data_IF_748520148102
#
_entry.id   IF_748520148102
#
_cell.length_a   1.000
_cell.length_b   1.000
_cell.length_c   1.000
_cell.angle_alpha   90.00
_cell.angle_beta   90.00
_cell.angle_gamma   90.00
#
_symmetry.space_group_name_H-M   'P 1'
#
loop_
_entity.id
_entity.type
_entity.pdbx_description
1 polymer ?
#
# COMPACT_ATOMS: atom_id res chain seq x y z
N UNK A 1 -29.52 10.04 -24.78
CA UNK A 1 -28.10 11.24 -24.89
C UNK A 1 -28.20 11.75 -22.90
N UNK A 2 -27.10 11.37 -22.90
CA UNK A 2 -26.51 12.10 -21.47
C UNK A 2 -26.77 13.19 -21.41
N UNK A 3 -27.14 13.56 -19.91
CA UNK A 3 -27.44 14.96 -19.26
C UNK A 3 -26.72 15.14 -18.64
N UNK A 4 -25.50 15.90 -18.77
CA UNK A 4 -24.18 16.04 -17.95
C UNK A 4 -23.99 17.70 -17.44
N UNK A 5 -23.76 17.97 -15.99
CA UNK A 5 -23.75 18.73 -15.16
C UNK A 5 -22.45 19.11 -15.13
N UNK A 6 -22.01 20.32 -15.52
CA UNK A 6 -20.24 20.35 -15.02
C UNK A 6 -20.18 21.38 -13.95
N UNK A 7 -19.61 21.24 -12.98
CA UNK A 7 -18.76 22.33 -11.93
C UNK A 7 -17.74 22.52 -11.99
N UNK A 8 -17.15 23.81 -12.38
CA UNK A 8 -16.33 24.18 -11.65
C UNK A 8 -15.56 24.68 -10.27
N UNK A 9 -14.72 24.19 -9.90
CA UNK A 9 -14.40 24.87 -8.33
C UNK A 9 -13.25 26.19 -8.20
N UNK A 10 -13.36 27.22 -7.85
CA UNK A 10 -11.99 27.95 -7.75
C UNK A 10 -10.94 27.64 -6.46
N UNK A 11 -11.14 26.82 -6.16
CA UNK A 11 -10.96 25.85 -4.42
C UNK A 11 -10.24 27.48 -3.74
N UNK A 12 -10.56 28.07 -3.65
CA UNK A 12 -10.45 29.53 -3.36
C UNK A 12 -9.31 30.62 -4.64
N UNK A 13 -8.06 30.58 -3.89
CA UNK A 13 -7.28 31.40 -4.49
C UNK A 13 -6.29 29.97 -5.41
N UNK A 14 -6.36 28.51 -5.08
CA UNK A 14 -5.34 27.92 -5.48
C UNK A 14 -5.45 27.38 -6.92
N UNK A 15 -7.19 27.38 -7.35
CA UNK A 15 -7.21 27.29 -9.22
C UNK A 15 -7.94 28.49 -9.82
N UNK A 16 -7.92 29.80 -8.88
CA UNK A 16 -8.48 30.65 -9.59
C UNK A 16 -7.44 31.84 -10.30
N UNK A 17 -6.15 31.57 -9.48
CA UNK A 17 -4.79 32.49 -9.26
C UNK A 17 -4.76 32.36 -10.99
N UNK A 18 -4.44 31.09 -11.54
CA UNK A 18 -3.70 30.83 -12.37
C UNK A 18 -5.30 30.25 -13.87
N UNK A 19 -5.82 29.77 -13.32
CA UNK A 19 -6.77 29.69 -14.20
C UNK A 19 -8.11 30.53 -14.24
N UNK A 20 -8.76 30.88 -15.23
CA UNK A 20 -10.03 31.85 -15.75
C UNK A 20 -11.27 29.98 -15.94
N UNK A 21 -11.46 30.26 -14.30
CA UNK A 21 -12.41 29.75 -13.74
C UNK A 21 -13.99 29.61 -14.73
N UNK A 22 -14.60 30.93 -14.60
CA UNK A 22 -15.31 31.07 -15.51
C UNK A 22 -15.37 30.92 -17.04
N UNK A 23 -14.59 31.07 -17.65
CA UNK A 23 -14.04 30.70 -18.58
C UNK A 23 -14.37 29.29 -19.03
N UNK A 24 -13.57 28.95 -18.15
CA UNK A 24 -13.94 26.88 -17.87
C UNK A 24 -15.19 26.28 -17.75
N UNK A 25 -15.63 27.18 -16.96
CA UNK A 25 -17.62 26.69 -16.97
C UNK A 25 -17.65 27.18 -18.19
N UNK A 26 -18.17 28.41 -18.74
CA UNK A 26 -18.66 28.78 -19.84
C UNK A 26 -18.32 28.22 -20.94
N UNK A 27 -16.96 27.69 -21.26
CA UNK A 27 -16.68 27.39 -22.53
C UNK A 27 -16.96 25.58 -22.34
N UNK A 28 -17.00 24.75 -20.99
CA UNK A 28 -17.93 23.46 -21.07
C UNK A 28 -18.97 23.29 -21.22
N UNK A 29 -20.07 24.52 -21.05
CA UNK A 29 -21.34 24.59 -21.24
C UNK A 29 -21.63 24.23 -22.77
N UNK A 30 -20.96 24.34 -23.48
CA UNK A 30 -20.52 24.58 -24.73
C UNK A 30 -20.23 22.78 -25.39
N UNK A 31 -19.96 21.92 -24.43
CA UNK A 31 -19.45 20.36 -24.90
C UNK A 31 -20.53 19.53 -25.65
N UNK A 32 -21.01 19.37 -26.22
CA UNK A 32 -21.85 18.04 -26.63
C UNK A 32 -22.20 17.04 -25.26
N UNK A 33 -24.13 17.17 -25.18
CA UNK A 33 -24.29 16.74 -23.74
C UNK A 33 -23.84 17.46 -22.62
N UNK A 34 -23.61 18.17 -22.28
CA UNK A 34 -22.98 19.10 -21.34
C UNK A 34 -24.96 19.80 -21.27
N UNK A 35 -25.82 19.87 -20.46
CA UNK A 35 -27.18 20.70 -20.22
C UNK A 35 -26.57 21.83 -19.22
N UNK A 36 -25.97 22.03 -18.18
CA UNK A 36 -25.47 23.02 -17.07
C UNK A 36 -24.17 22.94 -16.98
N UNK A 37 -23.62 24.03 -16.62
CA UNK A 37 -22.39 24.40 -16.13
C UNK A 37 -22.06 25.59 -15.55
N UNK A 38 -21.83 25.20 -14.90
CA UNK A 38 -21.41 26.62 -13.29
C UNK A 38 -20.18 26.36 -12.41
N UNK A 39 -19.50 27.77 -12.40
CA UNK A 39 -18.42 27.64 -11.13
C UNK A 39 -18.94 27.65 -10.16
N UNK A 40 -18.20 27.71 -8.71
CA UNK A 40 -18.35 28.13 -7.65
C UNK A 40 -17.34 28.31 -6.70
N UNK A 41 -16.92 29.09 -6.17
CA UNK A 41 -16.24 29.34 -4.98
C UNK A 41 -15.32 28.02 -4.14
N UNK A 42 -16.54 27.16 -3.46
CA UNK A 42 -15.88 25.99 -2.54
C UNK A 42 -17.31 25.28 -3.26
N UNK A 43 -16.81 24.63 -4.13
CA UNK A 43 -17.74 23.44 -4.39
C UNK A 43 -18.02 22.18 -3.47
N UNK A 44 -16.63 21.89 -2.81
CA UNK A 44 -17.02 20.90 -1.54
C UNK A 44 -17.36 21.29 -0.29
N UNK A 45 -17.67 22.49 -0.19
CA UNK A 45 -18.63 23.43 1.14
C UNK A 45 -20.15 23.13 1.02
N UNK A 46 -20.74 22.79 1.81
CA UNK A 46 -22.01 22.92 2.10
C UNK A 46 -23.01 23.90 1.18
N UNK A 47 -22.93 25.10 1.20
CA UNK A 47 -23.21 25.72 -0.32
C UNK A 47 -22.94 25.37 -1.53
N UNK A 48 -21.88 24.91 -2.08
CA UNK A 48 -21.79 23.91 -2.86
C UNK A 48 -22.05 22.86 -3.40
N UNK A 49 -21.77 22.20 -2.39
CA UNK A 49 -23.02 20.47 -2.32
C UNK A 49 -24.42 21.06 -2.75
N UNK A 50 -24.96 21.30 -2.16
CA UNK A 50 -26.38 22.43 -2.23
C UNK A 50 -26.77 22.33 -3.76
N UNK A 51 -26.24 23.36 -4.04
CA UNK A 51 -26.11 24.24 -5.34
C UNK A 51 -25.87 22.70 -6.76
N UNK A 52 -25.05 22.19 -6.50
CA UNK A 52 -24.89 20.77 -7.60
C UNK A 52 -26.47 19.45 -7.06
N UNK A 53 -26.75 19.50 -6.00
CA UNK A 53 -28.18 18.69 -5.65
C UNK A 53 -29.39 19.47 -6.32
N UNK A 54 -29.25 20.63 -6.77
CA UNK A 54 -30.34 21.73 -6.96
C UNK A 54 -30.42 21.38 -8.77
N UNK A 55 -29.35 21.58 -9.32
CA UNK A 55 -28.70 22.20 -10.27
C UNK A 55 -29.28 19.84 -10.89
N UNK A 56 -28.88 19.08 -10.52
CA UNK A 56 -29.84 17.81 -10.88
C UNK A 56 -31.19 17.77 -11.26
N UNK A 57 -31.77 18.32 -10.19
CA UNK A 57 -32.90 18.15 -10.04
C UNK A 57 -33.79 19.03 -10.98
N UNK A 58 -33.22 20.07 -11.39
CA UNK A 58 -33.34 21.21 -12.11
C UNK A 58 -33.32 20.65 -13.54
N UNK A 59 -32.07 20.82 -13.76
CA UNK A 59 -31.75 19.95 -15.57
C UNK A 59 -31.86 18.65 -15.41
N UNK A 60 -32.30 17.98 -14.56
CA UNK A 60 -32.57 16.42 -14.61
C UNK A 60 -30.96 15.51 -15.17
N UNK A 61 -30.41 15.72 -14.43
CA UNK A 61 -28.69 15.49 -14.92
C UNK A 61 -28.99 13.75 -14.79
N UNK A 62 -28.04 13.24 -15.38
CA UNK A 62 -27.60 12.09 -15.19
C UNK A 62 -26.28 11.73 -14.87
N UNK A 63 -25.90 12.76 -15.00
CA UNK A 63 -24.11 12.66 -14.84
C UNK A 63 -23.79 14.09 -14.25
N UNK A 64 -22.46 13.83 -13.18
CA UNK A 64 -22.21 15.29 -13.18
C UNK A 64 -20.15 14.77 -13.05
N UNK A 65 -20.04 15.98 -13.31
CA UNK A 65 -18.03 16.70 -14.30
C UNK A 65 -18.34 17.31 -12.98
N UNK A 66 -17.25 17.55 -12.00
CA UNK A 66 -16.67 18.43 -11.00
C UNK A 66 -14.98 18.60 -11.49
N UNK A 67 -14.80 20.02 -11.90
CA UNK A 67 -13.71 20.28 -11.89
C UNK A 67 -12.79 21.17 -11.08
N UNK A 68 -12.47 20.26 -10.79
CA UNK A 68 -11.59 20.42 -9.34
C UNK A 68 -10.29 20.33 -8.33
N UNK A 69 -10.07 20.20 -7.29
CA UNK A 69 -9.24 19.67 -6.58
C UNK A 69 -8.83 18.16 -6.71
N UNK A 70 -7.94 17.69 -6.56
CA UNK A 70 -7.49 15.89 -6.47
C UNK A 70 -9.16 14.80 -6.29
N UNK A 71 -9.30 13.70 -7.03
CA UNK A 71 -9.99 12.85 -6.10
C UNK A 71 -10.21 12.25 -5.37
N UNK A 72 -8.62 12.40 -4.76
CA UNK A 72 -8.40 11.64 -3.76
C UNK A 72 -8.81 12.36 -2.14
N UNK A 73 -9.03 13.83 -2.29
CA UNK A 73 -9.74 14.65 -1.26
C UNK A 73 -10.89 14.72 -0.91
N UNK A 74 -12.11 14.61 -2.34
CA UNK A 74 -13.55 15.16 -1.92
C UNK A 74 -14.33 13.92 -3.08
N UNK A 75 -13.54 12.89 -3.51
CA UNK A 75 -14.43 11.88 -4.18
C UNK A 75 -15.70 11.68 -3.72
N UNK A 76 -15.56 10.87 -2.42
CA UNK A 76 -16.59 10.52 -1.62
C UNK A 76 -17.27 11.47 -1.58
N UNK A 77 -17.69 12.89 -1.19
CA UNK A 77 -17.92 13.82 -0.67
C UNK A 77 -18.85 14.47 -2.45
N UNK A 78 -18.55 13.97 -3.19
CA UNK A 78 -19.14 14.34 -4.48
C UNK A 78 -20.31 13.03 -4.44
N UNK A 79 -19.49 11.97 -4.54
CA UNK A 79 -20.16 10.83 -4.66
C UNK A 79 -21.51 10.91 -3.52
N UNK A 80 -20.91 11.04 -2.58
CA UNK A 80 -22.33 11.32 -1.41
C UNK A 80 -23.09 12.25 -1.97
N UNK A 81 -22.70 13.69 -2.48
CA UNK A 81 -23.53 14.45 -2.75
C UNK A 81 -24.26 13.96 -3.98
N UNK A 82 -24.13 13.14 -5.17
CA UNK A 82 -24.88 13.29 -6.35
C UNK A 82 -26.24 11.61 -5.81
N UNK A 83 -25.40 11.26 -4.91
CA UNK A 83 -26.32 9.92 -3.92
C UNK A 83 -27.45 10.36 -3.69
N UNK A 84 -27.03 11.47 -2.59
CA UNK A 84 -28.08 12.17 -1.85
C UNK A 84 -29.50 12.90 -2.89
N UNK A 85 -28.91 13.12 -4.18
CA UNK A 85 -29.86 13.87 -5.07
C UNK A 85 -31.18 12.48 -5.84
N UNK A 86 -30.30 11.38 -5.74
CA UNK A 86 -31.17 10.19 -6.47
C UNK A 86 -30.50 9.55 -7.25
N UNK A 87 -28.89 10.20 -7.82
CA UNK A 87 -27.90 9.98 -8.87
C UNK A 87 -27.62 8.34 -8.25
N UNK A 88 -26.89 7.69 -9.12
CA UNK A 88 -25.73 6.73 -8.50
C UNK A 88 -24.90 7.24 -8.31
N UNK A 89 -23.86 7.23 -7.27
CA UNK A 89 -22.95 7.67 -6.86
C UNK A 89 -21.20 7.58 -7.96
N UNK A 90 -20.97 6.82 -8.51
CA UNK A 90 -20.44 6.20 -9.83
C UNK A 90 -20.60 7.04 -10.78
N UNK A 91 -21.84 7.68 -10.90
CA UNK A 91 -21.37 8.96 -12.28
C UNK A 91 -21.68 10.16 -11.97
N UNK A 92 -21.10 10.72 -10.52
CA UNK A 92 -19.91 11.39 -10.69
C UNK A 92 -18.34 11.62 -10.75
N UNK A 93 -17.85 12.33 -11.59
CA UNK A 93 -16.55 12.29 -12.46
C UNK A 93 -15.81 13.70 -11.68
N UNK A 94 -14.15 13.24 -11.47
CA UNK A 94 -13.84 14.57 -11.00
C UNK A 94 -12.55 15.16 -11.93
N UNK A 95 -12.89 16.39 -12.59
CA UNK A 95 -11.60 16.90 -13.25
C UNK A 95 -10.25 17.25 -12.53
N UNK A 96 -8.98 16.58 -12.19
CA UNK A 96 -8.10 16.95 -11.44
C UNK A 96 -7.31 18.63 -12.15
N UNK A 97 -8.16 19.45 -12.14
CA UNK A 97 -7.73 20.60 -12.38
C UNK A 97 -6.86 21.59 -11.59
N UNK A 98 -6.33 21.27 -10.39
CA UNK A 98 -5.41 21.97 -9.50
C UNK A 98 -4.10 21.09 -9.88
N UNK A 99 -4.04 20.07 -9.13
CA UNK A 99 -2.52 19.34 -8.92
C UNK A 99 -2.24 19.01 -10.32
N UNK A 100 -3.10 19.07 -11.39
CA UNK A 100 -2.38 18.79 -12.82
C UNK A 100 -2.56 20.06 -13.44
N UNK A 101 -2.71 20.95 -13.03
CA UNK A 101 -2.93 22.56 -13.48
C UNK A 101 -2.76 23.54 -12.90
N UNK A 102 -3.46 23.87 -12.35
CA UNK A 102 -3.23 25.44 -12.00
C UNK A 102 -1.85 25.43 -10.82
N UNK A 103 -1.55 24.29 -10.61
CA UNK A 103 -0.05 24.30 -9.55
C UNK A 103 0.79 23.79 -10.64
N UNK A 104 1.04 23.56 -11.60
CA UNK A 104 2.34 23.15 -12.65
C UNK A 104 2.35 24.12 -13.64
N UNK A 105 1.26 25.16 -13.83
CA UNK A 105 1.30 26.45 -14.51
C UNK A 105 1.42 27.40 -14.24
N UNK A 106 2.11 28.51 -14.23
CA UNK A 106 2.22 29.91 -14.20
C UNK A 106 1.73 30.68 -15.20
N UNK A 107 1.80 30.66 -16.33
CA UNK A 107 0.54 31.26 -17.41
C UNK A 107 -0.48 31.06 -17.42
N UNK A 108 -1.66 32.12 -17.24
CA UNK A 108 -2.89 32.00 -16.84
C UNK A 108 -3.99 31.31 -18.75
N UNK A 109 -3.29 31.98 -19.71
CA UNK A 109 -3.81 31.11 -20.57
C UNK A 109 -3.71 30.53 -20.73
N UNK A 110 -2.25 29.50 -20.82
CA UNK A 110 -2.33 27.71 -20.84
C UNK A 110 -2.36 26.95 -19.47
N UNK A 111 -2.59 27.58 -18.74
CA UNK A 111 -3.51 26.98 -17.36
C UNK A 111 -5.12 26.73 -17.66
N UNK A 112 -5.62 28.04 -18.29
CA UNK A 112 -6.84 27.74 -18.28
C UNK A 112 -7.59 26.92 -20.25
N UNK A 113 -6.73 26.86 -20.77
CA UNK A 113 -6.77 25.86 -21.87
C UNK A 113 -6.93 24.36 -21.66
N UNK A 114 -5.51 24.14 -20.43
CA UNK A 114 -5.03 22.52 -19.95
C UNK A 114 -6.60 22.34 -18.91
N UNK A 115 -7.32 23.19 -17.88
CA UNK A 115 -7.83 23.28 -17.07
C UNK A 115 -9.73 22.29 -18.51
N UNK A 116 -9.95 23.34 -19.29
CA UNK A 116 -10.35 23.36 -20.01
C UNK A 116 -10.51 21.64 -20.78
N UNK A 117 -9.29 21.36 -21.35
CA UNK A 117 -9.04 20.30 -22.05
C UNK A 117 -9.15 18.90 -21.31
N UNK A 118 -8.82 18.69 -19.75
CA UNK A 118 -8.72 17.90 -18.55
C UNK A 118 -10.55 17.82 -17.95
N UNK A 119 -11.37 19.12 -18.50
CA UNK A 119 -12.70 18.98 -17.86
C UNK A 119 -13.52 18.40 -19.11
N UNK A 120 -13.06 18.62 -20.76
CA UNK A 120 -13.32 18.20 -21.83
C UNK A 120 -12.99 16.23 -21.66
N UNK A 121 -12.13 16.41 -21.36
CA UNK A 121 -11.52 14.53 -20.99
C UNK A 121 -12.42 13.90 -19.93
N UNK A 122 -12.59 14.62 -19.19
CA UNK A 122 -13.61 14.22 -17.94
C UNK A 122 -15.05 13.75 -18.39
N UNK A 123 -15.46 15.01 -19.35
CA UNK A 123 -16.61 14.67 -19.96
C UNK A 123 -17.12 14.02 -21.01
N UNK A 124 -16.19 13.02 -21.76
CA UNK A 124 -16.28 12.57 -22.41
C UNK A 124 -15.65 10.83 -21.92
N UNK A 125 -15.29 10.73 -20.71
CA UNK A 125 -15.04 9.76 -19.77
C UNK A 125 -16.62 9.53 -19.16
N UNK A 126 -17.38 10.36 -18.61
CA UNK A 126 -18.55 10.40 -17.78
C UNK A 126 -19.50 9.88 -18.90
N UNK A 127 -19.46 10.24 -20.22
CA UNK A 127 -20.37 10.08 -21.24
C UNK A 127 -20.34 7.84 -21.60
N UNK A 128 -19.28 7.79 -21.03
CA UNK A 128 -19.23 6.10 -21.30
C UNK A 128 -19.46 5.37 -20.13
N UNK A 129 -19.26 6.46 -19.01
CA UNK A 129 -19.76 5.90 -17.43
C UNK A 129 -20.85 5.03 -17.37
N UNK A 130 -21.09 3.74 -16.49
CA UNK A 130 -21.96 3.18 -16.58
C UNK A 130 -22.34 2.70 -14.44
N UNK A 131 -23.84 2.79 -14.44
CA UNK A 131 -24.24 2.67 -13.07
C UNK A 131 -23.48 1.32 -12.64
N UNK A 132 -22.41 1.81 -11.24
CA UNK A 132 -21.85 0.42 -10.94
C UNK A 132 -22.88 0.06 -9.42
N UNK A 133 -22.79 -0.92 -9.26
CA UNK A 133 -23.72 -1.70 -7.96
C UNK A 133 -22.71 -1.86 -7.23
N UNK A 134 -22.49 -1.46 -5.83
CA UNK A 134 -21.83 -2.09 -4.99
C UNK A 134 -21.93 -3.16 -4.76
N UNK A 135 -21.35 -4.15 -4.69
CA UNK A 135 -21.41 -5.69 -4.02
C UNK A 135 -20.74 -5.78 -2.81
N UNK A 136 -21.43 -6.47 -1.92
CA UNK A 136 -20.94 -6.56 -0.40
C UNK A 136 -20.28 -7.67 -0.76
N UNK A 137 -19.21 -7.99 -0.19
CA UNK A 137 -18.48 -9.44 0.05
C UNK A 137 -18.24 -9.74 1.51
N UNK A 138 -18.35 -11.07 2.30
CA UNK A 138 -17.21 -11.33 3.07
C UNK A 138 -16.20 -11.63 3.28
N UNK A 139 -15.83 -10.61 4.43
CA UNK A 139 -14.22 -10.67 4.16
C UNK A 139 -13.32 -11.40 5.36
N UNK A 140 -12.24 -12.18 5.14
CA UNK A 140 -11.27 -13.30 5.75
C UNK A 140 -10.75 -11.95 6.84
N UNK A 141 -11.04 -11.84 8.12
CA UNK A 141 -10.69 -10.79 9.07
C UNK A 141 -9.20 -11.46 9.15
N UNK A 142 -7.80 -11.91 8.56
CA UNK A 142 -7.14 -12.16 8.95
C UNK A 142 -6.12 -10.99 7.96
N UNK A 143 -4.73 -11.03 8.47
CA UNK A 143 -3.86 -10.70 7.31
C UNK A 143 -2.23 -11.51 7.17
N UNK A 144 -1.99 -11.34 6.00
CA UNK A 144 -0.57 -12.05 5.48
C UNK A 144 0.54 -11.10 5.10
N UNK A 145 1.34 -10.88 5.73
CA UNK A 145 2.33 -9.94 5.85
C UNK A 145 3.72 -10.94 5.19
N UNK A 146 4.26 -10.00 4.36
CA UNK A 146 4.98 -10.59 3.24
C UNK A 146 6.44 -9.67 3.72
N UNK A 147 7.45 -10.46 3.94
CA UNK A 147 8.51 -10.01 4.34
C UNK A 147 8.92 -9.68 5.71
N UNK A 148 10.16 -9.72 6.63
CA UNK A 148 10.22 -9.91 7.90
C UNK A 148 11.10 -9.09 8.45
N UNK A 149 10.82 -7.97 7.14
CA UNK A 149 12.40 -6.41 7.91
C UNK A 149 11.03 -4.98 8.66
N UNK A 150 12.09 -4.53 9.06
CA UNK A 150 11.34 -3.56 10.35
C UNK A 150 9.98 -3.29 9.85
N UNK A 151 9.56 -2.88 8.98
CA UNK A 151 8.78 -2.30 7.66
C UNK A 151 7.28 -3.28 8.09
N UNK A 152 7.37 -4.89 7.91
CA UNK A 152 6.59 -5.73 8.20
C UNK A 152 6.60 -6.41 9.23
N UNK A 153 7.40 -6.24 10.14
CA UNK A 153 6.97 -6.48 11.55
C UNK A 153 6.59 -5.14 12.39
N UNK A 154 6.65 -3.97 11.62
CA UNK A 154 5.71 -2.91 12.04
C UNK A 154 4.35 -2.89 12.30
N UNK A 155 4.23 -3.20 10.52
CA UNK A 155 2.31 -3.49 10.14
C UNK A 155 1.98 -4.66 10.94
N UNK A 156 2.97 -6.24 10.92
CA UNK A 156 2.13 -7.08 11.75
C UNK A 156 1.90 -6.80 13.08
N UNK A 157 2.65 -5.95 13.77
CA UNK A 157 2.64 -5.61 15.23
C UNK A 157 0.80 -4.51 14.97
N UNK A 158 1.06 -3.63 14.30
CA UNK A 158 -0.03 -2.84 14.61
C UNK A 158 -1.56 -3.48 14.09
N UNK A 159 -0.96 -4.53 12.88
CA UNK A 159 -2.52 -5.51 12.70
C UNK A 159 -2.95 -6.35 13.52
N UNK A 160 -1.91 -6.53 14.23
CA UNK A 160 -1.98 -7.48 15.72
C UNK A 160 -2.73 -6.78 16.86
N UNK A 161 -2.15 -5.54 17.18
CA UNK A 161 -2.76 -4.63 18.08
C UNK A 161 -3.82 -4.13 17.96
N UNK A 162 -4.73 -4.21 16.55
CA UNK A 162 -5.65 -3.84 16.30
C UNK A 162 -6.91 -5.40 16.35
N UNK A 163 -6.56 -6.21 17.14
CA UNK A 163 -6.86 -7.60 17.19
C UNK A 163 -6.80 -8.93 16.60
N UNK A 164 -6.37 -8.69 15.12
CA UNK A 164 -6.31 -9.32 13.73
C UNK A 164 -5.22 -10.53 14.12
N UNK A 165 -5.24 -11.59 13.50
CA UNK A 165 -4.35 -12.23 13.52
C UNK A 165 -3.48 -12.16 12.39
N UNK A 166 -2.12 -12.38 12.33
CA UNK A 166 -1.24 -12.28 11.14
C UNK A 166 -0.33 -12.87 10.90
N UNK A 167 -0.26 -13.42 10.18
CA UNK A 167 0.97 -14.79 9.35
C UNK A 167 1.93 -13.73 8.69
N UNK A 168 3.05 -13.68 9.39
CA UNK A 168 4.60 -12.41 9.18
C UNK A 168 5.09 -13.81 7.92
N UNK A 169 5.82 -13.76 6.51
CA UNK A 169 6.54 -14.75 6.30
C UNK A 169 7.40 -13.98 5.53
N UNK A 170 8.84 -14.71 5.92
CA UNK A 170 10.19 -14.02 5.97
C UNK A 170 10.91 -15.11 5.13
N UNK A 171 11.65 -14.83 3.45
CA UNK A 171 12.42 -16.08 3.44
C UNK A 171 13.74 -16.52 3.78
N UNK A 172 14.05 -15.14 4.65
CA UNK A 172 15.61 -15.59 5.64
C UNK A 172 15.35 -16.29 6.76
N UNK A 173 16.53 -17.12 7.42
CA UNK A 173 16.41 -17.82 8.72
C UNK A 173 14.96 -17.03 9.33
N UNK A 174 15.63 -15.66 9.75
CA UNK A 174 15.51 -14.92 10.60
C UNK A 174 14.37 -13.26 9.99
N UNK A 175 13.46 -12.89 10.56
CA UNK A 175 12.99 -11.38 10.76
C UNK A 175 14.27 -10.70 10.82
N UNK A 176 13.90 -9.25 10.18
CA UNK A 176 15.18 -8.25 11.61
C UNK A 176 15.11 -7.33 9.91
N UNK A 177 15.17 -8.25 8.42
CA UNK A 177 15.78 -7.92 7.40
C UNK A 177 17.10 -6.98 7.40
N UNK A 178 17.12 -5.99 6.81
CA UNK A 178 18.39 -5.05 6.20
C UNK A 178 19.01 -4.30 7.47
N UNK A 179 17.72 -4.26 8.24
CA UNK A 179 17.88 -3.21 9.34
C UNK A 179 18.42 -3.90 10.32
N UNK A 180 18.73 -5.34 10.46
CA UNK A 180 19.53 -6.17 11.50
C UNK A 180 21.17 -5.83 11.18
N UNK A 181 21.28 -5.61 10.27
CA UNK A 181 22.81 -5.44 9.34
C UNK A 181 23.25 -4.05 9.30
N UNK A 182 22.78 -3.00 9.78
CA UNK A 182 22.73 -1.83 10.08
C UNK A 182 23.53 -1.30 11.39
N UNK A 183 24.57 -0.53 11.56
CA UNK A 183 25.21 -0.43 13.12
C UNK A 183 23.86 1.47 13.69
N UNK A 184 23.70 2.09 12.79
CA UNK A 184 22.51 3.39 12.90
C UNK A 184 21.61 3.54 11.77
N UNK A 185 20.47 3.90 12.10
CA UNK A 185 19.82 4.60 11.63
C UNK A 185 19.52 5.92 11.17
N UNK A 186 19.40 6.25 9.88
CA UNK A 186 19.34 7.75 9.00
C UNK A 186 18.03 8.50 9.42
N UNK A 187 17.65 9.61 9.73
CA UNK A 187 18.26 10.40 9.91
C UNK A 187 19.37 11.06 11.64
N UNK A 188 18.35 10.16 12.34
CA UNK A 188 18.47 10.26 13.43
C UNK A 188 19.87 9.90 14.19
N UNK A 189 20.76 8.64 13.65
CA UNK A 189 21.63 7.98 14.05
C UNK A 189 21.59 7.20 15.45
N UNK A 190 20.23 6.20 15.38
CA UNK A 190 20.20 6.24 16.58
C UNK A 190 20.58 4.46 15.87
N UNK A 191 20.89 3.71 17.05
CA UNK A 191 21.31 2.52 17.11
C UNK A 191 20.49 1.47 16.37
N UNK A 192 20.37 0.92 15.29
CA UNK A 192 19.27 0.50 14.39
C UNK A 192 18.84 -1.16 15.29
N UNK A 193 20.23 -1.65 16.00
CA UNK A 193 19.51 -3.04 16.85
C UNK A 193 19.00 -2.55 18.03
N UNK A 194 19.09 -1.63 18.78
CA UNK A 194 18.22 -0.95 19.96
C UNK A 194 16.87 -1.01 19.52
N UNK A 195 16.50 -0.83 18.15
CA UNK A 195 15.32 -0.06 17.81
C UNK A 195 14.63 -1.61 17.18
N UNK A 196 15.18 -2.30 16.78
CA UNK A 196 14.70 -3.53 15.99
C UNK A 196 14.64 -4.86 16.95
N UNK A 197 15.87 -5.24 17.57
CA UNK A 197 15.52 -6.04 18.59
C UNK A 197 13.91 -6.14 19.55
N UNK A 198 13.87 -4.84 20.38
CA UNK A 198 12.93 -5.21 20.98
C UNK A 198 10.92 -5.53 20.04
N UNK A 199 11.15 -4.76 18.67
CA UNK A 199 10.41 -5.09 18.02
C UNK A 199 9.81 -6.30 17.43
N UNK A 200 11.21 -7.17 17.17
CA UNK A 200 11.53 -8.57 16.73
C UNK A 200 10.65 -9.45 17.96
N UNK A 201 11.23 -9.37 19.11
CA UNK A 201 10.72 -9.90 20.50
C UNK A 201 9.77 -9.87 20.78
N UNK A 202 8.85 -8.68 20.45
CA UNK A 202 7.35 -8.01 20.65
C UNK A 202 6.65 -9.35 19.79
N UNK A 203 7.06 -9.45 18.62
CA UNK A 203 6.92 -9.66 17.27
C UNK A 203 6.31 -11.51 17.49
N UNK A 204 7.57 -11.92 18.38
CA UNK A 204 7.92 -13.54 18.33
C UNK A 204 6.64 -13.82 19.53
N UNK A 205 6.71 -12.94 20.59
CA UNK A 205 5.52 -13.26 21.63
C UNK A 205 4.58 -12.92 21.89
N UNK A 206 3.50 -12.19 20.73
CA UNK A 206 2.67 -11.95 20.21
C UNK A 206 1.53 -12.85 19.61
N UNK A 207 0.68 -13.41 20.55
CA UNK A 207 -0.46 -14.86 20.55
C UNK A 207 -0.96 -14.65 18.64
N UNK A 208 -0.93 -13.37 18.27
CA UNK A 208 -1.95 -13.15 17.40
C UNK A 208 -0.77 -12.97 16.00
N UNK A 209 0.34 -13.29 16.03
CA UNK A 209 1.07 -13.20 14.81
C UNK A 209 1.83 -14.67 14.92
N UNK A 210 1.73 -15.18 13.70
CA UNK A 210 2.33 -16.60 13.43
C UNK A 210 3.36 -15.82 12.23
N UNK A 211 4.71 -16.21 13.17
CA UNK A 211 6.05 -15.70 12.17
C UNK A 211 6.43 -16.96 11.32
N UNK A 212 6.60 -17.21 10.21
CA UNK A 212 7.47 -18.52 9.34
C UNK A 212 8.19 -18.04 8.11
N UNK A 213 9.35 -18.23 9.03
CA UNK A 213 10.81 -17.72 8.62
C UNK A 213 11.11 -19.07 7.60
N UNK A 214 12.18 -18.49 7.03
CA UNK A 214 12.41 -19.33 6.03
C UNK A 214 11.49 -20.00 5.21
N UNK A 215 10.59 -19.01 4.49
CA UNK A 215 9.92 -19.52 3.91
C UNK A 215 9.35 -18.40 2.59
N UNK A 216 8.68 -19.02 1.48
CA UNK A 216 8.75 -18.46 0.17
C UNK A 216 7.52 -17.86 0.03
N UNK A 217 6.21 -17.11 -0.12
CA UNK A 217 5.07 -16.85 -1.69
C UNK A 217 5.41 -17.42 -2.95
N UNK A 218 4.46 -18.59 -3.32
CA UNK A 218 4.67 -19.31 -4.51
C UNK A 218 3.22 -19.49 -5.38
N UNK A 219 2.45 -18.68 -4.70
CA UNK A 219 1.09 -18.37 -5.54
C UNK A 219 -0.12 -17.71 -4.57
N UNK A 220 -0.56 -16.99 -5.18
CA UNK A 220 -2.06 -16.10 -4.63
C UNK A 220 -2.82 -16.42 -5.59
N UNK A 221 -4.06 -17.01 -5.05
CA UNK A 221 -5.05 -16.86 -5.66
C UNK A 221 -6.54 -16.49 -5.06
N UNK A 222 -7.76 -16.19 -5.50
CA UNK A 222 -8.57 -16.01 -4.59
C UNK A 222 -8.85 -14.12 -5.22
N UNK A 223 -9.72 -13.69 -4.55
CA UNK A 223 -10.24 -12.07 -4.60
C UNK A 223 -9.94 -11.32 -3.54
N UNK A 224 -10.02 -10.11 -3.81
CA UNK A 224 -10.27 -9.11 -2.64
C UNK A 224 -10.78 -9.61 -1.51
N UNK A 225 -10.32 -9.70 -0.35
CA UNK A 225 -10.85 -9.99 0.59
C UNK A 225 -10.69 -11.45 1.57
N UNK A 226 -10.28 -12.44 0.45
CA UNK A 226 -10.63 -13.56 0.61
C UNK A 226 -9.50 -14.07 -0.53
N UNK A 227 -8.32 -13.98 -0.17
CA UNK A 227 -6.60 -14.49 -0.57
C UNK A 227 -6.64 -15.73 -0.23
N UNK A 228 -6.74 -17.08 -1.20
CA UNK A 228 -5.57 -18.36 -0.80
C UNK A 228 -4.25 -17.95 -1.11
N UNK A 229 -3.27 -18.41 -0.41
CA UNK A 229 -1.73 -17.71 -0.55
C UNK A 229 -0.78 -19.34 -0.42
N UNK A 230 -0.28 -20.12 -1.11
CA UNK A 230 0.65 -21.09 -1.06
C UNK A 230 1.99 -20.21 -0.64
N UNK A 231 2.59 -21.06 0.23
CA UNK A 231 3.78 -20.70 1.06
C UNK A 231 4.68 -21.77 1.01
N UNK A 232 5.91 -21.72 0.37
CA UNK A 232 7.08 -22.96 0.07
C UNK A 232 7.26 -22.72 1.44
N UNK A 233 7.83 -23.66 2.42
CA UNK A 233 8.48 -23.63 3.70
C UNK A 233 10.06 -24.34 2.74
N UNK A 234 11.03 -23.74 3.13
CA UNK A 234 12.76 -24.62 3.02
C UNK A 234 12.63 -25.49 4.37
N UNK A 235 13.26 -26.82 4.17
CA UNK A 235 14.16 -27.49 5.51
C UNK A 235 15.05 -26.66 6.13
N UNK A 236 14.50 -26.23 7.40
CA UNK A 236 16.01 -25.95 8.25
C UNK A 236 16.83 -26.68 9.07
N UNK A 237 16.23 -28.52 8.94
CA UNK A 237 17.09 -29.62 9.45
C UNK A 237 17.69 -29.68 11.00
N UNK A 238 16.94 -28.05 11.40
CA UNK A 238 16.71 -28.35 13.35
C UNK A 238 15.45 -28.06 13.35
N UNK A 239 15.49 -28.88 14.07
CA UNK A 239 13.84 -29.15 14.90
C UNK A 239 13.73 -27.37 15.59
N UNK A 240 12.57 -26.71 15.62
CA UNK A 240 12.16 -25.34 16.25
C UNK A 240 12.02 -25.46 17.59
N UNK A 241 11.55 -26.58 18.12
CA UNK A 241 10.65 -26.84 19.13
C UNK A 241 11.82 -27.12 20.49
N UNK A 242 12.82 -28.41 19.64
CA UNK A 242 14.01 -29.02 20.94
C UNK A 242 14.79 -28.17 20.76
N UNK A 243 14.90 -27.08 19.68
CA UNK A 243 16.13 -26.34 19.62
C UNK A 243 16.29 -25.35 21.12
N UNK A 244 17.54 -25.75 21.72
CA UNK A 244 17.41 -24.26 22.83
C UNK A 244 18.53 -23.18 22.46
N UNK A 245 18.40 -23.23 21.32
CA UNK A 245 20.31 -22.00 20.77
C UNK A 245 21.44 -22.19 21.50
N UNK A 246 21.51 -22.77 22.10
CA UNK A 246 22.95 -23.39 22.77
C UNK A 246 23.91 -22.64 21.98
N UNK A 247 24.04 -23.14 20.54
CA UNK A 247 25.29 -22.39 19.63
C UNK A 247 26.36 -23.74 19.72
N UNK A 248 26.31 -25.42 20.29
CA UNK A 248 27.20 -26.22 20.40
C UNK A 248 27.14 -26.59 18.64
N UNK A 249 26.54 -26.97 18.05
CA UNK A 249 26.38 -27.49 16.77
C UNK A 249 27.05 -26.87 15.68
N UNK A 250 27.03 -25.56 16.15
CA UNK A 250 27.97 -24.32 15.10
C UNK A 250 29.15 -24.64 14.93
N UNK A 251 29.51 -24.39 16.70
CA UNK A 251 30.88 -24.62 17.14
C UNK A 251 31.47 -25.88 16.25
N UNK A 252 31.12 -26.78 16.37
CA UNK A 252 31.72 -28.35 16.04
C UNK A 252 31.88 -28.13 14.74
N UNK A 253 31.39 -27.55 13.87
CA UNK A 253 30.95 -27.34 12.53
C UNK A 253 32.53 -27.39 11.95
N UNK A 254 33.12 -27.78 10.48
CA UNK A 254 34.32 -27.75 10.29
C UNK A 254 34.39 -27.07 9.16
N UNK A 255 33.14 -26.57 8.69
CA UNK A 255 32.62 -25.93 7.00
C UNK A 255 33.18 -24.88 7.69
N UNK A 256 33.58 -23.37 6.74
CA UNK A 256 33.61 -22.53 7.21
C UNK A 256 33.27 -21.28 5.64
N UNK A 257 32.12 -20.30 5.57
CA UNK A 257 32.01 -19.89 3.79
C UNK A 257 31.28 -18.72 4.28
N UNK A 258 31.66 -17.65 3.42
CA UNK A 258 31.38 -16.57 3.27
C UNK A 258 30.21 -15.97 4.36
N UNK A 259 29.87 -15.21 4.82
CA UNK A 259 28.59 -14.54 5.87
C UNK A 259 27.87 -13.67 4.72
N UNK A 260 26.94 -14.21 4.55
CA UNK A 260 25.78 -13.23 3.74
C UNK A 260 25.11 -11.90 4.69
N UNK A 261 25.36 -12.17 5.94
CA UNK A 261 24.33 -11.23 6.89
C UNK A 261 25.66 -9.71 6.69
N UNK A 262 26.78 -9.94 6.85
CA UNK A 262 27.91 -8.77 6.36
C UNK A 262 28.48 -8.88 5.02
N UNK A 263 27.79 -8.97 4.27
CA UNK A 263 28.35 -8.80 2.80
C UNK A 263 29.38 -9.68 2.38
N UNK A 264 29.90 -11.04 3.42
CA UNK A 264 30.99 -11.38 2.67
C UNK A 264 32.44 -11.13 3.66
N UNK A 265 32.45 -10.44 4.43
CA UNK A 265 33.09 -9.76 5.07
C UNK A 265 34.16 -10.96 6.13
N UNK A 266 33.33 -11.46 6.71
CA UNK A 266 33.18 -12.47 8.31
C UNK A 266 32.88 -14.01 7.28
N UNK A 267 32.90 -14.96 8.13
CA UNK A 267 32.72 -16.06 7.88
C UNK A 267 32.00 -16.99 8.71
N UNK A 268 31.08 -17.63 8.43
CA UNK A 268 30.07 -18.18 9.05
C UNK A 268 29.74 -20.04 8.76
N UNK A 269 29.50 -20.56 9.68
CA UNK A 269 29.28 -22.08 9.28
C UNK A 269 28.42 -22.79 8.15
N UNK A 270 28.66 -24.35 8.13
CA UNK A 270 27.86 -24.27 7.07
C UNK A 270 26.33 -24.78 8.01
N UNK A 271 26.13 -24.92 9.50
CA UNK A 271 25.51 -24.56 10.58
C UNK A 271 25.67 -23.26 10.98
N UNK A 272 24.43 -22.53 11.27
CA UNK A 272 24.20 -21.10 11.36
C UNK A 272 23.42 -20.33 12.00
N UNK A 273 23.52 -19.52 12.48
CA UNK A 273 22.51 -18.39 12.90
C UNK A 273 22.59 -17.54 12.54
N UNK A 274 22.09 -16.58 11.85
CA UNK A 274 21.41 -15.36 11.02
C UNK A 274 22.95 -13.92 11.50
N UNK A 275 22.36 -13.99 13.01
CA UNK A 275 22.92 -12.98 13.61
C UNK A 275 22.99 -13.04 15.29
N UNK A 276 23.15 -12.74 16.25
CA UNK A 276 23.69 -12.99 17.54
C UNK A 276 21.77 -13.15 18.23
N UNK A 277 20.73 -11.76 17.87
CA UNK A 277 19.72 -11.57 17.80
C UNK A 277 18.35 -12.08 16.91
N UNK A 278 18.89 -12.96 16.30
CA UNK A 278 18.03 -13.53 15.09
C UNK A 278 17.07 -14.04 15.82
N UNK A 279 15.36 -14.32 15.24
CA UNK A 279 14.19 -14.72 15.55
C UNK A 279 13.72 -14.94 14.12
N UNK A 280 13.56 -16.36 14.65
CA UNK A 280 13.51 -17.49 15.94
C UNK A 280 15.63 -17.98 16.12
N UNK A 281 16.09 -18.20 17.46
CA UNK A 281 17.38 -17.94 17.53
C UNK A 281 17.49 -19.62 17.09
N UNK A 282 17.14 -19.96 15.81
CA UNK A 282 17.54 -21.48 15.76
C UNK A 282 18.33 -21.83 14.24
N UNK A 283 19.14 -22.44 14.63
CA UNK A 283 20.12 -22.41 13.15
C UNK A 283 19.15 -23.15 12.24
N UNK A 284 19.67 -22.85 11.58
CA UNK A 284 19.78 -23.32 9.51
C UNK A 284 21.19 -24.19 9.18
N UNK A 285 20.57 -25.37 8.21
CA UNK A 285 22.11 -26.14 7.95
C UNK A 285 21.87 -25.31 6.30
N UNK A 286 22.87 -24.92 5.91
CA UNK A 286 23.42 -24.35 4.03
C UNK A 286 23.38 -25.69 3.63
N UNK A 287 22.76 -26.20 3.02
CA UNK A 287 22.92 -27.47 2.10
C UNK A 287 23.67 -27.58 1.33
N UNK A 288 24.08 -26.57 0.37
CA UNK A 288 24.84 -26.45 -0.64
C UNK A 288 26.35 -26.58 -0.21
N UNK A 289 26.39 -26.13 0.76
CA UNK A 289 28.46 -26.13 1.81
C UNK A 289 28.48 -27.36 2.90
N UNK A 290 26.64 -27.57 3.54
CA UNK A 290 27.40 -28.64 4.31
C UNK A 290 27.78 -30.10 3.82
N UNK A 291 28.79 -30.77 4.83
CA UNK A 291 29.75 -31.96 3.84
C UNK A 291 28.65 -33.21 4.39
N UNK A 292 28.07 -33.31 4.87
CA UNK A 292 27.12 -34.11 4.99
C UNK A 292 25.79 -33.93 3.58
N UNK A 293 25.45 -33.31 3.33
CA UNK A 293 24.73 -33.03 2.10
C UNK A 293 25.24 -33.32 0.98
N UNK A 294 26.71 -32.90 0.82
CA UNK A 294 27.84 -33.09 -0.10
C UNK A 294 27.95 -34.33 -0.51
N UNK A 295 28.13 -35.09 0.64
CA UNK A 295 29.01 -36.17 0.36
C UNK A 295 28.57 -37.37 1.14
N UNK A 296 27.39 -37.15 2.00
CA UNK A 296 26.66 -38.38 2.60
C UNK A 296 27.47 -38.49 4.10
N UNK A 297 28.85 -37.79 4.44
CA UNK A 297 29.86 -37.84 5.45
C UNK A 297 29.62 -36.77 6.42
N UNK A 298 29.51 -37.20 7.71
CA UNK A 298 30.09 -35.74 8.98
C UNK A 298 28.98 -35.55 9.83
N UNK A 299 28.40 -35.90 10.80
CA UNK A 299 27.30 -35.45 11.30
C UNK A 299 28.26 -35.08 12.83
N UNK A 300 28.70 -34.00 12.93
CA UNK A 300 29.37 -33.68 14.30
C UNK A 300 28.54 -32.87 14.93
N UNK A 301 27.62 -31.65 14.03
CA UNK A 301 26.45 -31.42 14.93
C UNK A 301 25.33 -31.37 15.25
N UNK A 302 25.10 -33.07 15.34
CA UNK A 302 23.90 -34.28 15.42
C UNK A 302 24.67 -34.60 17.55
N UNK A 303 26.24 -34.49 17.70
CA UNK A 303 26.79 -35.17 18.40
C UNK A 303 26.74 -33.90 20.02
#
# INVERSE_FOLDING_TARGET
MARIGVFVCWCGSNIAKTVDVERVAAEAGRIPGVVHAADYKYMCSQPGQAMLREAIAQHRLDRVVVAACSPRLHETTFRNCVAAAGLNPFMAEIANIREHCSWVHGDRAVATRKALDLTRMAVARSRRNEPLVQTEIPVTKRALVIGGGIAGIQAALDIAGAGYPVTLVERAPSIGGRMAQYDKTFPTLDCAACILTPKMVECASNPNIKIVTYAEVEGVSGYVGNFEVTIRRRARSVDLEKCTGCGICYEKCPVKVPSEFDGGLGMRKAIYVPFPQAVPNVPVIDREHCTYYLRGKCRLCEK
#
